data_IF_639212177461
#
_entry.id   IF_639212177461
#
_cell.length_a   1.000
_cell.length_b   1.000
_cell.length_c   1.000
_cell.angle_alpha   90.00
_cell.angle_beta   90.00
_cell.angle_gamma   90.00
#
_symmetry.space_group_name_H-M   'P 1'
#
loop_
_entity.id
_entity.type
_entity.pdbx_description
1 polymer ?
#
# COMPACT_ATOMS: atom_id res chain seq x y z
N UNK A 1 -72.23 -57.66 -28.35
CA UNK A 1 -70.56 -58.41 -27.26
C UNK A 1 -69.33 -57.22 -28.09
N UNK A 2 -69.36 -56.43 -27.79
CA UNK A 2 -67.83 -55.49 -27.86
C UNK A 2 -67.14 -55.09 -26.60
N UNK A 3 -65.80 -55.70 -26.64
CA UNK A 3 -65.42 -55.27 -25.24
C UNK A 3 -64.66 -53.50 -25.60
N UNK A 4 -65.05 -53.05 -24.28
CA UNK A 4 -64.38 -51.86 -24.24
C UNK A 4 -62.88 -51.45 -23.72
N UNK A 5 -62.36 -50.79 -24.75
CA UNK A 5 -60.86 -50.50 -24.64
C UNK A 5 -60.44 -49.75 -23.10
N UNK A 6 -59.78 -49.61 -22.45
CA UNK A 6 -58.99 -48.81 -21.85
C UNK A 6 -57.67 -47.90 -22.19
N UNK A 7 -58.34 -46.61 -22.19
CA UNK A 7 -57.14 -45.62 -22.18
C UNK A 7 -55.91 -45.35 -21.17
N UNK A 8 -54.82 -45.84 -21.13
CA UNK A 8 -53.93 -45.59 -20.75
C UNK A 8 -53.22 -43.98 -20.73
N UNK A 9 -53.83 -43.58 -19.34
CA UNK A 9 -53.11 -41.95 -19.31
C UNK A 9 -51.32 -42.16 -19.12
N UNK A 10 -50.52 -41.31 -20.00
CA UNK A 10 -49.50 -41.39 -19.76
C UNK A 10 -48.74 -40.72 -19.23
N UNK A 11 -48.36 -40.34 -17.38
CA UNK A 11 -48.05 -38.85 -16.89
C UNK A 11 -46.29 -38.61 -17.48
N UNK A 12 -46.43 -37.83 -18.32
CA UNK A 12 -45.34 -36.91 -18.43
C UNK A 12 -44.46 -36.24 -17.18
N UNK A 13 -43.85 -36.93 -16.20
CA UNK A 13 -42.98 -36.15 -15.21
C UNK A 13 -41.57 -35.06 -15.61
N UNK A 14 -42.44 -33.76 -15.79
CA UNK A 14 -41.49 -32.72 -16.30
C UNK A 14 -39.97 -32.80 -15.34
N UNK A 15 -38.52 -32.83 -15.65
CA UNK A 15 -38.05 -32.74 -14.58
C UNK A 15 -37.52 -31.18 -15.00
N UNK A 16 -37.28 -30.20 -13.87
CA UNK A 16 -37.12 -29.21 -13.76
C UNK A 16 -35.77 -29.10 -13.24
N UNK A 17 -35.04 -29.16 -14.22
CA UNK A 17 -33.20 -29.12 -13.66
C UNK A 17 -32.88 -27.72 -13.47
N UNK A 18 -32.87 -27.23 -12.15
CA UNK A 18 -32.00 -26.04 -11.38
C UNK A 18 -30.80 -25.66 -12.13
N UNK A 19 -30.68 -24.74 -13.07
CA UNK A 19 -29.51 -24.36 -12.94
C UNK A 19 -29.60 -23.14 -12.54
N UNK A 20 -28.05 -23.87 -11.07
CA UNK A 20 -27.08 -23.09 -10.47
C UNK A 20 -26.11 -22.49 -11.19
N UNK A 21 -26.16 -21.45 -11.68
CA UNK A 21 -25.18 -20.11 -12.04
C UNK A 21 -24.34 -20.36 -10.71
N UNK A 22 -22.62 -20.42 -11.24
CA UNK A 22 -21.98 -19.74 -9.83
C UNK A 22 -21.62 -18.69 -10.30
N UNK A 23 -21.60 -17.69 -9.06
CA UNK A 23 -21.89 -16.90 -8.31
C UNK A 23 -20.42 -16.20 -8.48
N UNK A 24 -19.79 -15.80 -9.39
CA UNK A 24 -18.48 -15.38 -9.67
C UNK A 24 -18.03 -14.77 -8.66
N UNK A 25 -17.27 -15.12 -8.07
CA UNK A 25 -16.73 -14.16 -7.07
C UNK A 25 -15.48 -13.20 -7.54
N UNK A 26 -16.22 -12.49 -7.42
CA UNK A 26 -15.33 -10.04 -7.89
C UNK A 26 -13.65 -10.78 -7.19
N UNK A 27 -12.91 -10.95 -8.07
CA UNK A 27 -10.89 -10.27 -7.55
C UNK A 27 -10.85 -9.39 -6.73
N UNK A 28 -10.96 -9.49 -5.74
CA UNK A 28 -10.68 -8.20 -4.66
C UNK A 28 -9.67 -7.19 -5.26
N UNK A 29 -10.15 -6.00 -5.27
CA UNK A 29 -9.25 -4.68 -5.99
C UNK A 29 -7.69 -5.15 -6.02
N UNK A 30 -6.84 -4.98 -6.81
CA UNK A 30 -5.36 -5.88 -6.69
C UNK A 30 -4.70 -3.91 -6.26
N UNK A 31 -4.18 -4.16 -4.77
CA UNK A 31 -2.99 -2.93 -4.58
C UNK A 31 -1.78 -3.48 -4.91
N UNK A 32 -1.39 -3.17 -6.29
CA UNK A 32 -0.05 -3.46 -6.15
C UNK A 32 1.15 -3.17 -5.38
N UNK A 33 1.65 -4.04 -4.89
CA UNK A 33 2.85 -3.28 -3.77
C UNK A 33 3.61 -2.40 -4.15
N UNK A 34 3.99 -1.81 -3.59
CA UNK A 34 5.11 -0.74 -3.91
C UNK A 34 6.28 -1.11 -4.31
N UNK A 35 7.09 -0.62 -5.22
CA UNK A 35 8.39 -1.22 -5.57
C UNK A 35 9.48 -0.97 -4.71
N UNK A 36 10.10 -1.72 -4.50
CA UNK A 36 11.42 -1.65 -3.36
C UNK A 36 12.42 -0.48 -4.22
N UNK A 37 13.26 -0.19 -3.41
CA UNK A 37 14.25 0.63 -4.09
C UNK A 37 15.74 0.55 -2.90
N UNK A 38 16.21 1.42 -3.04
CA UNK A 38 17.73 1.28 -2.53
C UNK A 38 17.36 2.08 -0.95
N UNK A 39 18.30 1.06 0.05
CA UNK A 39 18.31 1.68 1.56
C UNK A 39 19.55 2.89 1.43
N UNK A 40 20.09 2.61 0.88
CA UNK A 40 21.53 3.44 0.95
C UNK A 40 22.37 3.15 2.44
N UNK A 41 23.68 3.84 2.33
CA UNK A 41 24.65 3.71 3.25
C UNK A 41 24.25 4.39 4.33
N UNK A 42 23.18 5.84 4.51
CA UNK A 42 22.99 6.62 5.54
C UNK A 42 21.79 6.34 6.05
N UNK A 43 20.98 4.81 6.06
CA UNK A 43 20.25 4.30 7.14
C UNK A 43 21.06 4.11 8.27
N UNK A 44 20.27 4.96 9.86
CA UNK A 44 20.03 4.87 10.79
C UNK A 44 19.20 4.62 11.77
N UNK A 45 18.92 3.24 12.29
CA UNK A 45 18.28 3.03 13.12
C UNK A 45 17.19 4.01 14.14
N UNK A 46 16.26 3.82 14.60
CA UNK A 46 15.71 4.72 15.50
C UNK A 46 15.69 6.18 15.30
N UNK A 47 15.00 6.76 14.63
CA UNK A 47 15.00 8.18 14.25
C UNK A 47 14.07 8.67 15.06
N UNK A 48 14.21 9.71 15.81
CA UNK A 48 13.16 10.42 16.37
C UNK A 48 11.80 10.00 15.89
N UNK A 49 10.62 10.06 16.98
CA UNK A 49 9.53 10.37 16.23
C UNK A 49 8.78 11.66 16.14
N UNK A 50 8.30 12.24 15.01
CA UNK A 50 8.16 13.41 14.69
C UNK A 50 7.68 13.92 12.98
N UNK A 51 7.15 14.79 12.79
CA UNK A 51 6.49 14.71 11.48
C UNK A 51 7.19 15.77 10.79
N UNK A 52 7.85 16.58 10.89
CA UNK A 52 8.64 17.63 10.96
C UNK A 52 10.74 18.10 11.29
N UNK A 53 11.04 17.92 10.20
CA UNK A 53 12.64 17.90 9.79
C UNK A 53 12.69 19.75 9.26
N UNK A 54 12.05 20.59 8.59
CA UNK A 54 12.50 21.39 7.66
C UNK A 54 10.68 21.65 7.19
N UNK A 55 10.89 22.82 5.91
CA UNK A 55 9.95 23.20 5.43
C UNK A 55 10.01 23.02 3.61
N UNK A 56 9.47 23.11 2.94
CA UNK A 56 9.57 23.36 1.84
C UNK A 56 8.96 22.32 0.42
N UNK A 57 8.81 20.28 1.60
CA UNK A 57 7.96 19.38 1.05
C UNK A 57 7.48 18.97 1.70
N UNK A 58 6.34 18.46 1.69
CA UNK A 58 4.89 17.56 2.47
C UNK A 58 4.79 16.37 1.20
N UNK A 59 5.41 15.70 1.90
CA UNK A 59 5.21 14.07 1.79
C UNK A 59 3.96 13.20 2.41
N UNK A 60 3.03 13.00 1.76
CA UNK A 60 1.65 12.39 2.57
C UNK A 60 1.12 11.26 1.84
N UNK A 61 0.69 10.29 2.41
CA UNK A 61 -0.44 9.06 1.93
C UNK A 61 -0.49 8.11 3.27
N UNK A 62 -1.18 6.86 2.37
CA UNK A 62 -1.21 5.70 3.28
C UNK A 62 -0.81 4.93 3.45
N UNK A 63 -0.60 4.06 4.56
CA UNK A 63 -0.23 2.78 4.44
C UNK A 63 -0.98 1.53 4.32
N UNK A 64 -0.92 0.68 3.02
CA UNK A 64 -2.00 -0.21 2.93
C UNK A 64 -1.51 -1.80 2.61
N UNK A 65 -2.20 -2.69 2.78
CA UNK A 65 -1.97 -4.36 2.57
C UNK A 65 -2.03 -4.60 0.98
N UNK A 66 -1.67 -5.11 0.27
CA UNK A 66 -1.39 -5.24 -1.14
C UNK A 66 -2.14 -6.83 -1.13
N UNK A 67 -2.65 -7.37 -0.34
CA UNK A 67 -3.60 -8.64 -0.21
C UNK A 67 -5.43 -7.83 -0.35
N UNK A 68 -5.53 -7.00 0.09
CA UNK A 68 -6.74 -6.27 0.21
C UNK A 68 -6.97 -5.03 0.18
N UNK A 69 -6.26 -4.23 0.00
CA UNK A 69 -6.09 -2.55 0.10
C UNK A 69 -6.56 -1.91 1.06
N UNK A 70 -6.66 -2.54 2.23
CA UNK A 70 -7.05 -1.82 3.44
C UNK A 70 -5.77 -1.08 4.40
N UNK A 71 -6.09 -0.11 5.00
CA UNK A 71 -5.38 0.85 6.00
C UNK A 71 -4.28 -0.19 6.70
N UNK A 72 -3.06 0.19 7.00
CA UNK A 72 -2.59 -0.31 8.03
C UNK A 72 -2.23 0.78 9.34
N UNK A 73 -3.20 0.93 9.88
CA UNK A 73 -3.05 1.45 10.99
C UNK A 73 -1.29 1.35 12.21
N UNK A 74 -0.88 2.30 12.59
CA UNK A 74 0.55 2.01 13.13
C UNK A 74 1.28 1.81 12.66
N UNK A 75 1.52 1.65 11.47
CA UNK A 75 2.93 1.52 10.60
C UNK A 75 3.79 2.71 11.03
N UNK A 76 5.09 2.24 11.25
CA UNK A 76 6.16 2.65 11.42
C UNK A 76 7.08 3.18 10.31
N UNK A 77 6.62 4.06 9.80
CA UNK A 77 7.32 5.22 8.40
C UNK A 77 8.65 5.83 9.16
N UNK A 78 9.60 5.45 8.68
CA UNK A 78 11.36 6.06 8.66
C UNK A 78 11.58 6.35 7.44
N UNK A 79 11.94 8.22 7.58
CA UNK A 79 12.21 8.94 6.46
C UNK A 79 13.22 9.68 7.00
N UNK A 80 14.72 9.71 5.82
CA UNK A 80 15.58 10.50 5.56
C UNK A 80 15.87 10.97 4.79
N UNK A 81 16.72 11.97 4.85
CA UNK A 81 17.17 12.76 3.59
C UNK A 81 18.49 13.46 3.40
N UNK A 82 19.03 14.24 2.24
CA UNK A 82 19.96 14.87 2.17
C UNK A 82 19.25 16.26 2.52
N UNK A 83 20.29 17.05 3.89
CA UNK A 83 20.27 18.32 3.93
C UNK A 83 21.16 19.15 3.36
N UNK A 84 21.08 20.53 3.69
CA UNK A 84 22.05 21.00 3.10
C UNK A 84 23.85 20.35 3.40
N UNK A 85 23.82 19.67 4.39
CA UNK A 85 25.25 19.18 4.83
C UNK A 85 25.32 18.02 5.05
N UNK A 86 24.47 17.16 4.35
CA UNK A 86 24.13 15.66 3.62
C UNK A 86 23.15 15.08 4.69
N UNK A 87 23.35 13.74 4.96
CA UNK A 87 22.67 13.20 5.87
C UNK A 87 23.07 13.55 7.53
N UNK A 88 22.25 13.87 7.97
CA UNK A 88 22.45 13.94 9.54
C UNK A 88 21.27 13.67 10.40
N UNK A 89 21.86 13.72 11.70
CA UNK A 89 20.42 13.41 12.61
C UNK A 89 18.78 14.41 12.39
N UNK A 90 19.21 15.70 11.85
CA UNK A 90 18.36 16.59 12.31
C UNK A 90 17.60 16.46 10.93
N UNK A 91 18.08 15.69 9.82
CA UNK A 91 16.94 14.96 8.55
C UNK A 91 16.64 14.04 8.83
N UNK A 92 16.26 13.07 9.59
CA UNK A 92 15.49 12.19 9.71
C UNK A 92 14.68 11.90 10.97
N UNK A 93 13.57 11.50 10.65
CA UNK A 93 11.95 11.04 11.53
C UNK A 93 11.48 9.95 11.08
N UNK A 94 10.75 9.36 12.32
CA UNK A 94 9.90 8.21 12.12
C UNK A 94 8.66 8.95 12.30
N UNK A 95 7.37 8.57 11.37
CA UNK A 95 5.83 9.16 11.48
C UNK A 95 5.26 7.85 11.65
N UNK A 96 4.60 7.82 12.58
CA UNK A 96 3.59 6.44 12.69
C UNK A 96 2.07 6.97 12.40
N UNK A 97 1.68 5.89 11.48
CA UNK A 97 0.18 6.34 10.56
C UNK A 97 -0.42 6.21 11.52
N UNK A 98 -1.53 7.03 11.65
CA UNK A 98 -2.49 6.93 11.84
C UNK A 98 -3.54 6.03 12.11
N UNK A 99 -4.98 5.77 12.74
CA UNK A 99 -6.16 4.94 12.57
C UNK A 99 -6.48 5.23 10.87
N UNK A 100 -6.17 5.68 10.76
CA UNK A 100 -6.45 5.75 8.66
C UNK A 100 -5.50 4.96 8.14
N UNK A 101 -4.16 4.81 8.61
CA UNK A 101 -3.22 4.37 8.23
C UNK A 101 -2.58 5.56 7.32
N UNK A 102 -2.93 7.15 7.58
CA UNK A 102 -2.68 8.09 6.93
C UNK A 102 -1.14 8.43 7.49
N UNK A 103 -0.02 9.12 6.84
CA UNK A 103 1.53 9.62 7.24
C UNK A 103 0.86 11.41 6.39
N UNK A 104 2.25 11.82 7.52
CA UNK A 104 2.94 13.54 6.64
C UNK A 104 3.94 13.32 7.40
N UNK A 105 4.72 13.44 6.21
CA UNK A 105 6.36 14.34 6.82
C UNK A 105 6.58 15.41 5.97
N UNK A 106 6.88 16.89 6.79
CA UNK A 106 7.18 17.77 6.31
C UNK A 106 8.79 18.11 6.14
N UNK A 107 9.53 18.39 5.91
CA UNK A 107 11.13 18.47 5.22
C UNK A 107 11.30 19.73 4.28
N UNK A 108 12.40 19.91 4.48
CA UNK A 108 13.44 20.60 3.48
C UNK A 108 13.21 19.95 2.27
N UNK A 109 13.19 20.92 0.62
CA UNK A 109 13.50 20.14 -0.64
C UNK A 109 14.29 19.25 -0.50
N UNK A 110 14.75 18.02 -0.67
CA UNK A 110 16.31 17.43 0.04
C UNK A 110 16.79 17.78 -1.19
N UNK A 111 18.26 17.98 -1.39
CA UNK A 111 19.51 18.72 -1.85
C UNK A 111 19.84 17.37 -3.27
N UNK A 112 20.22 16.88 -4.31
CA UNK A 112 20.67 16.36 -4.73
C UNK A 112 21.95 15.49 -3.98
N UNK A 113 21.91 14.10 -4.22
CA UNK A 113 23.81 13.46 -3.30
C UNK A 113 23.93 12.89 -4.74
N UNK A 114 25.39 13.64 -4.33
CA UNK A 114 25.84 12.82 -6.06
C UNK A 114 25.36 13.04 -7.29
N UNK A 115 25.28 11.68 -7.70
CA UNK A 115 24.66 11.77 -8.95
C UNK A 115 22.86 11.65 -9.27
N UNK A 116 22.86 11.42 -7.59
CA UNK A 116 21.41 11.16 -7.79
C UNK A 116 20.48 12.14 -7.55
N UNK A 117 19.19 12.40 -8.44
CA UNK A 117 18.00 13.48 -8.13
C UNK A 117 17.78 13.32 -7.01
N UNK A 118 17.32 14.81 -6.34
CA UNK A 118 16.84 14.56 -5.04
C UNK A 118 15.69 13.69 -4.65
N UNK A 119 15.82 13.11 -3.53
CA UNK A 119 15.35 12.07 -2.96
C UNK A 119 15.03 11.98 -1.57
N UNK A 120 13.53 11.38 -1.41
CA UNK A 120 13.42 11.09 0.61
C UNK A 120 13.39 9.50 0.49
N UNK A 121 14.14 8.87 1.45
CA UNK A 121 14.67 7.63 2.04
C UNK A 121 13.36 7.14 1.96
N UNK A 122 12.31 6.35 2.08
CA UNK A 122 11.58 6.00 3.26
C UNK A 122 11.54 3.92 3.29
N UNK A 123 11.11 3.71 4.75
CA UNK A 123 11.41 2.34 5.17
C UNK A 123 10.05 2.42 6.30
N UNK A 124 9.37 1.26 5.83
CA UNK A 124 8.11 0.97 6.53
C UNK A 124 8.13 -0.48 7.01
N UNK A 125 7.90 -0.61 8.32
CA UNK A 125 7.92 -1.45 9.35
C UNK A 125 6.19 -1.82 9.88
N UNK A 126 5.98 -2.58 10.31
CA UNK A 126 4.97 -3.15 10.96
C UNK A 126 4.31 -4.70 10.78
N UNK A 127 4.16 -5.12 12.02
CA UNK A 127 4.04 -6.76 12.42
C UNK A 127 3.08 -7.59 11.59
N UNK A 128 3.46 -8.66 11.14
CA UNK A 128 2.31 -9.29 9.89
C UNK A 128 3.03 -8.52 8.04
N UNK A 129 4.02 -7.67 8.58
CA UNK A 129 4.23 -7.26 7.05
C UNK A 129 5.56 -7.33 6.59
N UNK A 130 5.61 -7.43 5.30
CA UNK A 130 7.45 -7.24 5.31
C UNK A 130 8.16 -5.93 5.03
N UNK A 131 8.70 -5.74 5.74
CA UNK A 131 9.74 -4.42 5.33
C UNK A 131 9.61 -3.91 3.77
N UNK A 132 8.95 -2.73 3.74
CA UNK A 132 9.38 -1.93 2.63
C UNK A 132 10.61 -1.26 2.75
N UNK A 133 11.44 -1.08 1.69
CA UNK A 133 12.62 -0.15 1.68
C UNK A 133 12.30 0.70 0.25
N UNK A 134 11.88 1.80 0.31
CA UNK A 134 11.64 2.76 -1.09
C UNK A 134 11.79 4.00 -1.23
N UNK A 135 12.18 5.06 -2.28
CA UNK A 135 12.30 6.15 -2.36
C UNK A 135 11.56 6.81 -2.88
N UNK A 136 11.42 8.01 -2.64
CA UNK A 136 10.27 9.34 -2.94
C UNK A 136 11.29 9.95 -3.70
N UNK A 137 11.43 10.48 -5.41
CA UNK A 137 11.75 11.35 -5.88
C UNK A 137 11.50 12.64 -6.34
N UNK A 138 11.95 14.20 -5.90
CA UNK A 138 11.07 14.75 -5.79
C UNK A 138 11.46 15.58 -6.80
N UNK A 139 10.32 15.86 -7.00
CA UNK A 139 10.41 16.71 -8.59
C UNK A 139 10.67 18.33 -8.68
N UNK A 140 11.73 18.86 -9.54
CA UNK A 140 11.85 20.22 -9.63
C UNK A 140 10.96 21.26 -9.50
N UNK A 141 10.69 21.36 -8.23
CA UNK A 141 9.52 22.66 -7.78
C UNK A 141 8.30 22.00 -6.99
N UNK A 142 8.46 20.70 -6.93
CA UNK A 142 7.41 20.09 -6.11
C UNK A 142 7.24 20.56 -4.61
N UNK A 143 6.44 20.82 -4.20
CA UNK A 143 6.69 21.15 -2.52
C UNK A 143 5.32 20.78 -2.07
N UNK A 144 4.68 19.13 -2.44
CA UNK A 144 4.30 18.53 -2.23
C UNK A 144 3.79 17.17 -3.00
N UNK A 145 3.65 16.13 -2.50
CA UNK A 145 3.38 14.74 -2.62
C UNK A 145 2.74 13.60 -2.31
N UNK A 146 1.80 13.01 -2.80
CA UNK A 146 1.37 11.92 -2.24
C UNK A 146 1.65 10.45 -3.09
N UNK A 147 2.49 10.14 -1.95
CA UNK A 147 2.76 9.00 -1.61
C UNK A 147 2.56 7.20 -1.05
N UNK A 148 1.58 6.87 -1.62
CA UNK A 148 0.69 5.56 -0.85
C UNK A 148 1.42 4.28 -0.85
N UNK A 149 2.16 3.73 0.03
CA UNK A 149 3.43 2.78 0.58
C UNK A 149 2.42 1.64 1.10
N UNK A 150 2.37 0.53 -0.02
CA UNK A 150 1.68 -0.64 0.14
C UNK A 150 2.64 -2.16 0.51
N UNK A 151 2.21 -2.36 1.42
CA UNK A 151 3.33 -3.68 2.38
C UNK A 151 2.65 -4.54 1.12
N UNK A 152 3.98 -5.85 1.37
CA UNK A 152 3.33 -7.02 1.35
C UNK A 152 3.34 -7.78 2.50
N UNK A 153 1.70 -8.55 3.07
CA UNK A 153 1.98 -9.26 4.00
C UNK A 153 2.82 -10.67 4.57
N UNK A 154 3.60 -10.81 5.33
CA UNK A 154 4.30 -11.94 5.62
C UNK A 154 3.30 -13.14 5.64
N UNK A 155 4.52 -14.26 4.35
CA UNK A 155 3.48 -15.09 4.50
C UNK A 155 3.93 -16.10 5.66
#
# INVERSE_FOLDING_TARGET
MRPFRAASAASLAGLIAALVTPVGSAAAPACPATAEDMLGPFYEPNAPVRSTVGKGHVLRGTVRSSADCRAIPGARVELWLAGPGGYDDDHRATVIADGDGRYQFESGVPGPYERRPPHIHVRVAHPGYRTLVTQHYVARGQTEATFDLVLRPQG
#
